data_IF_652701432292
#
_entry.id   IF_652701432292
#
_cell.length_a   1.000
_cell.length_b   1.000
_cell.length_c   1.000
_cell.angle_alpha   90.00
_cell.angle_beta   90.00
_cell.angle_gamma   90.00
#
_symmetry.space_group_name_H-M   'P 1'
#
loop_
_entity.id
_entity.type
_entity.pdbx_description
1 polymer ?
#
# COMPACT_ATOMS: atom_id res chain seq x y z
N UNK A 1 -23.45 15.25 -16.17
CA UNK A 1 -24.48 14.75 -15.05
C UNK A 1 -24.50 13.21 -15.74
N UNK A 2 -25.01 12.11 -14.90
CA UNK A 2 -25.63 10.95 -15.04
C UNK A 2 -26.83 10.72 -15.91
N UNK A 3 -27.28 10.73 -16.43
CA UNK A 3 -28.41 11.26 -17.69
C UNK A 3 -29.06 10.11 -17.80
N UNK A 4 -29.03 9.41 -16.96
CA UNK A 4 -29.68 7.44 -16.84
C UNK A 4 -29.90 7.45 -15.58
N UNK A 5 -30.93 6.08 -15.28
CA UNK A 5 -30.85 5.72 -14.08
C UNK A 5 -29.91 4.64 -13.52
N UNK A 6 -29.08 4.15 -14.13
CA UNK A 6 -27.97 3.04 -14.73
C UNK A 6 -26.78 4.21 -14.04
N UNK A 7 -26.19 5.26 -14.60
CA UNK A 7 -25.76 6.27 -14.40
C UNK A 7 -25.32 6.48 -13.29
N UNK A 8 -26.93 7.09 -12.66
CA UNK A 8 -26.43 7.62 -11.43
C UNK A 8 -26.70 6.25 -10.36
N UNK A 9 -26.43 4.73 -10.64
CA UNK A 9 -26.72 3.90 -9.68
C UNK A 9 -24.99 4.09 -9.37
N UNK A 10 -24.25 4.01 -10.75
CA UNK A 10 -22.72 3.79 -10.88
C UNK A 10 -21.96 4.55 -10.62
N UNK A 11 -22.51 6.16 -9.85
CA UNK A 11 -22.40 6.98 -9.20
C UNK A 11 -22.02 7.02 -7.88
N UNK A 12 -22.91 6.37 -7.52
CA UNK A 12 -23.39 6.17 -5.92
C UNK A 12 -22.29 5.04 -5.47
N UNK A 13 -22.20 4.07 -6.39
CA UNK A 13 -21.56 2.98 -6.13
C UNK A 13 -19.77 2.76 -6.16
N UNK A 14 -18.97 4.16 -6.95
CA UNK A 14 -18.26 4.91 -7.22
C UNK A 14 -17.71 5.37 -5.86
N UNK A 15 -18.40 6.17 -5.15
CA UNK A 15 -18.19 6.80 -3.97
C UNK A 15 -18.40 5.80 -3.05
N UNK A 16 -18.87 5.32 -2.93
CA UNK A 16 -18.46 3.59 -1.66
C UNK A 16 -16.89 3.23 -2.08
N UNK A 17 -17.19 2.40 -3.62
CA UNK A 17 -15.82 1.91 -3.55
C UNK A 17 -14.60 3.09 -3.57
N UNK A 18 -14.94 4.03 -3.93
CA UNK A 18 -13.70 5.12 -3.99
C UNK A 18 -13.16 5.31 -2.20
N UNK A 19 -14.27 5.30 -1.45
CA UNK A 19 -13.80 5.73 0.32
C UNK A 19 -13.39 4.11 0.85
N UNK A 20 -13.53 2.67 0.21
CA UNK A 20 -12.85 1.51 0.96
C UNK A 20 -11.71 2.00 0.49
N UNK A 21 -11.17 1.42 -1.20
CA UNK A 21 -10.05 1.88 -2.36
C UNK A 21 -9.06 2.53 -1.48
N UNK A 22 -9.05 4.02 -1.16
CA UNK A 22 -8.28 5.21 -0.41
C UNK A 22 -8.02 5.04 0.99
N UNK A 23 -8.31 4.40 1.90
CA UNK A 23 -8.46 4.06 3.14
C UNK A 23 -7.48 3.31 2.89
N UNK A 24 -7.76 1.88 2.40
CA UNK A 24 -6.82 0.46 1.81
C UNK A 24 -5.19 1.15 1.20
N UNK A 25 -5.43 2.04 0.53
CA UNK A 25 -4.12 2.44 -0.08
C UNK A 25 -3.43 3.63 1.01
N UNK A 26 -4.47 4.29 1.76
CA UNK A 26 -3.75 4.53 2.70
C UNK A 26 -2.68 4.10 3.81
N UNK A 27 -3.22 2.67 4.28
CA UNK A 27 -2.65 2.00 4.83
C UNK A 27 -1.58 1.54 4.32
N UNK A 28 -1.14 1.25 3.24
CA UNK A 28 0.08 0.21 2.26
C UNK A 28 0.78 1.50 2.51
N UNK A 29 0.56 3.27 2.39
CA UNK A 29 1.75 4.00 2.30
C UNK A 29 2.17 4.17 3.42
N UNK A 30 1.40 4.10 4.84
CA UNK A 30 1.72 4.59 5.98
C UNK A 30 2.78 3.16 6.43
N UNK A 31 2.65 2.06 6.37
CA UNK A 31 3.36 0.61 6.46
C UNK A 31 4.94 0.91 5.75
N UNK A 32 4.60 1.67 4.22
CA UNK A 32 6.16 2.09 3.59
C UNK A 32 6.88 3.18 4.39
N UNK A 33 6.22 4.14 4.76
CA UNK A 33 6.45 5.24 5.48
C UNK A 33 7.27 4.72 6.61
N UNK A 34 6.36 3.72 6.98
CA UNK A 34 6.98 3.51 8.54
C UNK A 34 8.61 2.90 8.29
N UNK A 35 8.83 1.65 7.15
CA UNK A 35 10.13 1.09 7.28
C UNK A 35 10.97 2.55 6.63
N UNK A 36 10.64 2.96 5.74
CA UNK A 36 11.57 4.40 5.40
C UNK A 36 11.68 4.87 6.71
N UNK A 37 11.44 5.31 7.44
CA UNK A 37 11.48 6.12 8.89
C UNK A 37 12.18 5.32 9.38
N UNK A 38 12.57 4.10 9.93
CA UNK A 38 13.61 3.25 9.89
C UNK A 38 14.92 3.31 9.87
N UNK A 39 14.73 3.16 8.04
CA UNK A 39 15.52 3.25 7.42
C UNK A 39 16.40 4.80 7.43
N UNK A 40 15.84 5.54 7.47
CA UNK A 40 16.54 7.02 7.73
C UNK A 40 17.36 7.16 9.40
N UNK A 41 16.53 6.61 9.81
CA UNK A 41 17.39 6.66 11.30
C UNK A 41 18.17 5.57 11.43
N UNK A 42 19.01 4.53 10.35
CA UNK A 42 19.76 3.62 10.75
C UNK A 42 19.91 2.82 11.68
N UNK A 43 18.18 2.40 11.73
CA UNK A 43 18.26 1.10 12.72
C UNK A 43 18.06 -0.21 11.76
N UNK A 44 18.76 -1.11 11.81
CA UNK A 44 18.49 -2.35 11.18
C UNK A 44 18.01 -3.29 11.70
N UNK A 45 17.37 -3.02 13.04
CA UNK A 45 16.76 -4.47 13.43
C UNK A 45 15.51 -3.67 13.05
N UNK A 46 15.17 -2.71 13.74
CA UNK A 46 13.89 -2.18 13.82
C UNK A 46 13.66 -2.01 12.33
N UNK A 47 14.26 -1.44 11.13
CA UNK A 47 13.62 -1.81 10.16
C UNK A 47 13.15 -3.23 9.00
N UNK A 48 13.97 -4.21 10.04
CA UNK A 48 13.64 -5.60 9.29
C UNK A 48 12.29 -5.89 10.12
N UNK A 49 11.78 -5.41 11.54
CA UNK A 49 10.63 -5.70 12.07
C UNK A 49 9.25 -5.00 10.96
N UNK A 50 9.71 -3.42 11.03
CA UNK A 50 8.44 -2.89 10.11
C UNK A 50 8.72 -3.52 8.88
N UNK A 51 9.65 -3.95 8.42
CA UNK A 51 9.34 -4.68 6.50
C UNK A 51 8.54 -6.50 7.02
N UNK A 52 8.67 -6.74 7.64
CA UNK A 52 7.78 -7.77 8.09
C UNK A 52 6.86 -7.54 8.20
N UNK A 53 6.20 -6.62 9.28
CA UNK A 53 4.76 -5.65 9.09
C UNK A 53 4.19 -5.41 7.47
N UNK A 54 4.88 -4.75 6.80
CA UNK A 54 4.59 -3.97 5.45
C UNK A 54 3.93 -5.12 4.66
N UNK A 55 5.25 -5.85 4.84
CA UNK A 55 5.02 -7.10 3.38
C UNK A 55 3.66 -7.29 3.79
N UNK A 56 3.05 -8.09 4.86
CA UNK A 56 1.91 -8.55 5.84
C UNK A 56 0.82 -7.33 4.74
N UNK A 57 0.84 -6.60 5.08
CA UNK A 57 0.09 -5.04 4.17
C UNK A 57 0.12 -5.52 2.72
N UNK A 58 1.00 -4.89 2.06
CA UNK A 58 1.21 -4.91 0.85
C UNK A 58 0.26 -6.06 -0.09
N UNK A 59 0.54 -7.42 0.49
CA UNK A 59 0.34 -8.49 0.00
C UNK A 59 -1.12 -8.86 0.11
N UNK A 60 -1.57 -8.88 1.16
CA UNK A 60 -3.18 -8.44 1.60
C UNK A 60 -3.68 -7.84 0.56
N UNK A 61 -3.51 -6.60 0.86
CA UNK A 61 -4.16 -5.28 -0.46
C UNK A 61 -3.66 -5.94 -2.05
N UNK A 62 -2.78 -6.28 -2.25
CA UNK A 62 -2.30 -6.73 -3.65
C UNK A 62 -3.38 -8.03 -3.95
N UNK A 63 -3.14 -8.95 -3.27
CA UNK A 63 -4.54 -9.40 -3.44
C UNK A 63 -6.19 -9.28 -3.46
N UNK A 64 -6.23 -8.12 -2.71
CA UNK A 64 -7.61 -7.50 -2.95
C UNK A 64 -7.86 -7.02 -4.11
N UNK A 65 -6.90 -6.57 -5.05
CA UNK A 65 -6.54 -6.02 -6.26
C UNK A 65 -6.93 -4.34 -6.13
N UNK A 66 -6.02 -3.78 -4.65
CA UNK A 66 -5.94 -2.21 -4.29
C UNK A 66 -4.75 -1.99 -5.29
N UNK A 67 -3.76 -2.45 -5.30
CA UNK A 67 -2.47 -2.16 -6.23
C UNK A 67 -2.37 -3.30 -6.57
N UNK A 68 -1.84 -3.62 -8.34
CA UNK A 68 -0.83 -4.83 -8.97
C UNK A 68 0.50 -5.55 -8.54
N UNK A 69 -0.19 -6.42 -8.82
CA UNK A 69 0.77 -7.61 -7.94
C UNK A 69 2.39 -6.74 -8.24
N UNK A 70 2.92 -6.25 -9.48
CA UNK A 70 3.69 -5.70 -9.83
C UNK A 70 3.90 -5.16 -9.09
N UNK A 71 3.50 -4.07 -8.51
CA UNK A 71 3.45 -2.52 -7.45
C UNK A 71 3.75 -3.22 -6.40
N UNK A 72 3.48 -4.00 -5.92
CA UNK A 72 3.62 -4.85 -4.78
C UNK A 72 4.73 -5.21 -4.67
N UNK A 73 5.19 -6.13 -6.04
CA UNK A 73 6.87 -6.81 -5.70
C UNK A 73 8.04 -5.51 -6.11
N UNK A 74 7.65 -4.61 -7.04
CA UNK A 74 8.56 -3.91 -6.67
C UNK A 74 7.97 -2.87 -5.52
N UNK A 75 7.19 -2.53 -4.58
CA UNK A 75 7.62 -1.77 -3.65
C UNK A 75 8.53 -3.13 -2.53
N UNK A 76 8.17 -4.02 -2.58
CA UNK A 76 9.27 -5.18 -2.01
C UNK A 76 10.62 -5.21 -2.25
N UNK A 77 10.55 -5.34 -3.58
CA UNK A 77 12.02 -5.28 -3.74
C UNK A 77 12.59 -4.19 -3.44
N UNK A 78 12.26 -2.85 -3.62
CA UNK A 78 13.12 -1.73 -3.44
C UNK A 78 13.29 -1.36 -1.70
N UNK A 79 12.54 -1.80 -0.87
CA UNK A 79 12.74 -1.83 0.36
C UNK A 79 13.85 -2.70 0.87
N UNK A 80 13.75 -4.14 0.31
CA UNK A 80 14.57 -4.45 0.67
C UNK A 80 16.06 -4.35 0.39
N UNK A 81 16.33 -3.82 -0.94
CA UNK A 81 17.45 -2.93 -1.35
C UNK A 81 18.11 -1.78 -0.68
N UNK A 82 16.90 -0.84 0.28
CA UNK A 82 17.19 -0.08 0.93
C UNK A 82 17.71 -0.42 2.49
N UNK A 83 16.65 -1.38 2.47
CA UNK A 83 17.73 -2.08 3.92
C UNK A 83 19.01 -2.36 4.29
N UNK A 84 19.00 -3.04 3.12
CA UNK A 84 20.55 -3.85 2.57
C UNK A 84 21.70 -2.78 2.44
N UNK A 85 21.37 -1.88 2.21
CA UNK A 85 22.22 -0.63 2.11
C UNK A 85 22.63 -0.14 3.29
N UNK A 86 21.83 -0.16 4.23
CA UNK A 86 22.47 0.29 5.81
C UNK A 86 23.17 -0.72 6.93
N UNK A 87 22.33 -2.07 6.10
CA UNK A 87 22.68 -3.49 7.19
C UNK A 87 24.41 -3.87 6.21
#
# INVERSE_FOLDING_TARGET
MANSKQATKRAKQNITRYKLKHAQRSKIRTAIKAVRSSIDANNSEEALVAFKNAEKVIDTHANKNVIHKNTAARYKSRLVQAIKKIS
#
